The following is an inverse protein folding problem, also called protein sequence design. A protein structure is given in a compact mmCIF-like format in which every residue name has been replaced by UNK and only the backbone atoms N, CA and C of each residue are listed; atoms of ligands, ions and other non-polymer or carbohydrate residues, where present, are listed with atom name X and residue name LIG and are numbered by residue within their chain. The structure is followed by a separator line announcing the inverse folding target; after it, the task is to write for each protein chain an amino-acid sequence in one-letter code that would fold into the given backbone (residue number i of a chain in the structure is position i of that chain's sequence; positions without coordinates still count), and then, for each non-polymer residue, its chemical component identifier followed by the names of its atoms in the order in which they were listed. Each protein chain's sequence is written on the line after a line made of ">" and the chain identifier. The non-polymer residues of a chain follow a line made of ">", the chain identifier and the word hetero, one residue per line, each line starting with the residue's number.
data_IF_202399828424
#
_entry.id   IF_202399828424
#
_cell.length_a   1.000
_cell.length_b   1.000
_cell.length_c   1.000
_cell.angle_alpha   90.00
_cell.angle_beta   90.00
_cell.angle_gamma   90.00
#
_symmetry.space_group_name_H-M   'P 1'
#
loop_
_entity.id
_entity.type
_entity.pdbx_description
1 polymer ?
#
# COMPACT_ATOMS: atom_id res chain seq x y z
N UNK A 1 -29.56 -16.75 -48.68
CA UNK A 1 -28.75 -15.84 -48.18
C UNK A 1 -28.91 -15.31 -46.95
N UNK A 2 -28.03 -15.25 -46.24
CA UNK A 2 -28.31 -15.08 -44.57
C UNK A 2 -27.09 -13.13 -44.20
N UNK A 3 -28.50 -13.05 -43.79
CA UNK A 3 -28.29 -11.76 -43.05
C UNK A 3 -27.61 -11.68 -41.65
N UNK A 4 -26.37 -11.41 -41.47
CA UNK A 4 -25.79 -11.44 -40.46
C UNK A 4 -26.19 -9.85 -39.66
N UNK A 5 -26.70 -9.75 -37.93
CA UNK A 5 -26.54 -9.17 -37.20
C UNK A 5 -25.62 -9.04 -36.39
N UNK A 6 -24.72 -7.82 -36.91
CA UNK A 6 -23.75 -7.18 -36.29
C UNK A 6 -23.97 -6.98 -34.56
N UNK A 7 -24.41 -7.86 -33.17
CA UNK A 7 -24.36 -7.49 -32.35
C UNK A 7 -22.68 -6.91 -31.91
N UNK A 8 -22.96 -5.53 -32.19
CA UNK A 8 -21.76 -4.60 -30.90
C UNK A 8 -22.78 -4.57 -29.50
N UNK A 9 -21.69 -5.58 -29.24
CA UNK A 9 -21.52 -5.62 -27.55
C UNK A 9 -21.06 -4.23 -27.21
N UNK A 10 -21.90 -3.07 -26.49
CA UNK A 10 -21.07 -2.15 -25.88
C UNK A 10 -20.69 -2.78 -24.31
N UNK A 11 -19.41 -2.61 -24.75
CA UNK A 11 -18.57 -2.90 -23.29
C UNK A 11 -18.62 -1.52 -22.77
N UNK A 12 -19.73 -1.02 -21.88
CA UNK A 12 -19.03 0.35 -21.08
C UNK A 12 -18.12 -0.19 -19.91
N UNK A 13 -16.87 -0.44 -20.38
CA UNK A 13 -15.75 0.08 -19.22
C UNK A 13 -15.83 1.11 -18.09
N UNK A 14 -16.30 0.49 -17.04
CA UNK A 14 -16.64 1.92 -16.07
C UNK A 14 -14.86 2.27 -15.89
N UNK A 15 -14.16 3.33 -16.43
CA UNK A 15 -13.33 3.77 -15.99
C UNK A 15 -12.97 3.98 -14.95
N UNK A 16 -13.91 4.91 -14.22
CA UNK A 16 -14.06 5.24 -12.54
C UNK A 16 -13.61 3.84 -11.68
N UNK A 17 -14.15 3.05 -12.02
CA UNK A 17 -13.71 2.32 -11.32
C UNK A 17 -12.24 1.30 -10.92
N UNK A 18 -11.47 1.54 -12.50
CA UNK A 18 -10.25 1.08 -12.55
C UNK A 18 -9.18 1.93 -11.77
N UNK A 19 -9.62 3.73 -11.65
CA UNK A 19 -8.92 4.39 -11.47
C UNK A 19 -9.05 4.77 -9.78
N UNK A 20 -10.08 4.37 -9.58
CA UNK A 20 -10.12 4.27 -8.05
C UNK A 20 -9.25 3.33 -7.11
N UNK A 21 -9.33 2.18 -7.97
CA UNK A 21 -8.33 0.82 -7.70
C UNK A 21 -6.64 1.27 -7.57
N UNK A 22 -6.45 2.36 -8.84
CA UNK A 22 -5.13 2.34 -8.93
C UNK A 22 -4.48 3.36 -7.58
N UNK A 23 -5.42 4.36 -7.29
CA UNK A 23 -4.66 4.64 -5.94
C UNK A 23 -5.33 3.84 -4.50
N UNK A 24 -5.79 3.11 -4.11
CA UNK A 24 -5.81 2.34 -3.34
C UNK A 24 -4.60 1.61 -3.38
N UNK A 25 -3.97 0.80 -4.40
CA UNK A 25 -2.87 0.14 -4.92
C UNK A 25 -1.61 0.90 -4.56
N UNK A 26 -1.84 2.35 -4.68
CA UNK A 26 -0.60 3.27 -4.40
C UNK A 26 -0.57 3.73 -2.50
N UNK A 27 -1.86 3.75 -2.13
CA UNK A 27 -1.50 3.80 -0.63
C UNK A 27 -1.77 2.34 -0.18
N UNK A 28 -1.26 1.69 -0.37
CA UNK A 28 -1.29 -0.05 0.16
C UNK A 28 -0.41 0.11 1.08
N UNK A 29 -0.27 0.53 2.04
CA UNK A 29 1.50 0.50 3.16
C UNK A 29 0.95 -0.95 3.90
N UNK A 30 -0.10 -1.95 3.40
CA UNK A 30 -0.36 -3.17 4.27
C UNK A 30 0.82 -4.61 3.90
N UNK A 31 0.76 -4.44 2.86
CA UNK A 31 1.77 -5.44 2.20
C UNK A 31 3.11 -5.03 2.38
N UNK A 32 3.24 -4.09 3.06
CA UNK A 32 5.02 -3.67 3.68
C UNK A 32 5.23 -3.84 5.05
N UNK A 33 4.27 -3.76 5.98
CA UNK A 33 3.78 -4.34 6.66
C UNK A 33 3.72 -5.53 6.85
N UNK A 34 2.98 -6.46 6.21
CA UNK A 34 2.35 -7.74 6.60
C UNK A 34 4.06 -8.41 5.77
N UNK A 35 4.65 -7.94 5.00
CA UNK A 35 6.38 -8.73 4.92
C UNK A 35 7.27 -8.43 5.88
N UNK A 36 6.67 -7.40 6.49
CA UNK A 36 7.82 -6.92 7.88
C UNK A 36 7.55 -7.85 8.74
N UNK A 37 6.27 -7.84 9.00
CA UNK A 37 5.34 -9.02 10.37
C UNK A 37 6.41 -10.52 9.27
N UNK A 38 6.35 -10.73 8.70
CA UNK A 38 6.32 -12.37 8.44
C UNK A 38 8.12 -12.28 8.26
N UNK A 39 9.07 -11.41 8.38
CA UNK A 39 10.58 -11.29 8.19
C UNK A 39 10.45 -11.22 9.59
N UNK A 40 9.92 -11.10 10.69
CA UNK A 40 10.26 -10.83 12.23
C UNK A 40 9.69 -12.31 13.08
N UNK A 41 8.73 -12.58 12.60
CA UNK A 41 8.09 -13.75 13.01
C UNK A 41 8.35 -14.98 12.45
N UNK A 42 8.59 -14.99 10.82
CA UNK A 42 9.21 -16.17 9.94
C UNK A 42 7.94 -17.12 10.20
N UNK A 43 6.64 -16.13 10.03
CA UNK A 43 5.25 -17.15 9.95
C UNK A 43 4.61 -16.22 8.56
N UNK A 44 3.81 -17.20 8.27
CA UNK A 44 2.54 -16.57 7.20
C UNK A 44 1.15 -17.40 7.50
N UNK A 45 0.61 -16.87 7.07
CA UNK A 45 -1.25 -17.23 6.90
C UNK A 45 -1.46 -17.46 5.48
N UNK A 46 -1.91 -19.14 5.94
CA UNK A 46 -2.54 -19.02 4.45
C UNK A 46 -3.87 -19.98 4.70
N UNK A 47 -4.37 -19.88 3.60
CA UNK A 47 -6.23 -19.96 3.45
C UNK A 47 -6.25 -21.55 3.59
N UNK A 48 -6.40 -22.50 3.77
CA UNK A 48 -6.45 -23.58 3.31
C UNK A 48 -8.00 -24.01 3.06
N UNK A 49 -8.39 -25.11 2.50
CA UNK A 49 -9.80 -25.27 2.49
C UNK A 49 -9.81 -26.58 3.91
N UNK A 50 -10.92 -26.66 4.11
CA UNK A 50 -11.54 -28.38 4.69
C UNK A 50 -11.85 -28.84 3.51
N UNK A 51 -10.90 -29.92 4.02
CA UNK A 51 -11.42 -31.19 2.64
C UNK A 51 -13.00 -31.43 2.89
N UNK A 52 -13.65 -31.99 4.13
CA UNK A 52 -15.21 -32.14 4.45
C UNK A 52 -16.31 -31.24 4.26
N UNK A 53 -15.82 -29.66 4.79
CA UNK A 53 -16.89 -29.08 4.63
C UNK A 53 -17.02 -27.97 3.47
N UNK A 54 -15.54 -27.97 2.78
CA UNK A 54 -15.52 -26.68 1.78
C UNK A 54 -15.37 -25.08 2.47
N UNK A 55 -15.33 -25.42 3.81
CA UNK A 55 -14.93 -23.81 4.33
C UNK A 55 -13.43 -23.41 4.39
N UNK A 56 -13.36 -21.99 4.15
CA UNK A 56 -12.05 -21.56 4.18
C UNK A 56 -11.60 -21.45 5.74
N UNK A 57 -10.23 -22.38 6.14
CA UNK A 57 -9.80 -22.58 7.52
C UNK A 57 -8.53 -21.57 7.32
N UNK A 58 -8.12 -20.60 8.04
CA UNK A 58 -6.77 -20.04 8.36
C UNK A 58 -5.74 -20.67 9.10
N UNK A 59 -4.86 -21.29 8.57
CA UNK A 59 -3.77 -21.67 9.28
C UNK A 59 -2.17 -20.40 9.45
N UNK A 60 -1.48 -20.69 10.34
CA UNK A 60 -0.07 -19.86 10.62
C UNK A 60 0.76 -21.16 10.46
N UNK A 61 1.88 -21.01 9.19
CA UNK A 61 2.36 -21.90 8.56
C UNK A 61 3.89 -21.31 9.00
N UNK A 62 4.65 -21.95 10.06
CA UNK A 62 6.00 -21.30 10.60
C UNK A 62 7.55 -21.77 9.32
N UNK A 63 7.52 -20.67 8.40
CA UNK A 63 8.28 -21.19 7.74
C UNK A 63 9.98 -20.67 7.56
N UNK A 64 10.27 -19.86 9.23
CA UNK A 64 11.82 -19.47 9.33
C UNK A 64 11.47 -19.18 11.02
N UNK A 65 12.67 -19.69 11.73
CA UNK A 65 12.89 -19.04 13.04
C UNK A 65 12.36 -17.63 13.25
N UNK A 66 11.54 -17.50 14.67
CA UNK A 66 11.31 -15.67 14.91
C UNK A 66 12.62 -15.25 14.88
N UNK A 67 12.94 -13.52 14.69
CA UNK A 67 13.78 -12.84 14.95
C UNK A 67 13.93 -12.31 16.13
N UNK A 68 12.59 -11.96 16.62
CA UNK A 68 11.95 -11.85 18.23
C UNK A 68 11.40 -12.37 18.64
N UNK A 69 11.40 -11.90 19.93
CA UNK A 69 9.96 -12.41 20.38
C UNK A 69 8.66 -11.59 20.42
N UNK A 70 7.80 -12.27 20.75
CA UNK A 70 6.47 -11.73 20.80
C UNK A 70 6.58 -9.90 21.20
N UNK A 71 7.20 -9.73 22.45
CA UNK A 71 7.28 -8.34 23.13
C UNK A 71 8.23 -7.56 21.60
N UNK A 72 9.37 -8.19 21.34
CA UNK A 72 10.34 -7.06 20.41
C UNK A 72 9.49 -6.80 19.18
N UNK A 73 8.65 -8.04 18.56
CA UNK A 73 7.91 -8.42 17.53
C UNK A 73 6.87 -7.14 17.47
N UNK A 74 6.06 -7.08 18.68
CA UNK A 74 5.31 -5.84 18.93
C UNK A 74 5.84 -4.49 18.60
N UNK A 75 6.67 -4.37 19.09
CA UNK A 75 7.19 -2.78 19.43
C UNK A 75 8.14 -2.99 17.99
N UNK A 76 8.46 -3.54 17.62
CA UNK A 76 9.05 -3.31 15.97
C UNK A 76 8.15 -3.06 14.77
N UNK A 77 6.62 -3.93 15.00
CA UNK A 77 5.64 -3.57 14.20
C UNK A 77 5.15 -1.85 14.15
N UNK A 78 5.20 -2.09 15.67
CA UNK A 78 4.20 -0.34 15.50
C UNK A 78 5.03 0.39 15.78
N UNK A 79 6.63 0.47 15.84
CA UNK A 79 7.19 1.73 15.32
C UNK A 79 7.46 1.27 13.61
N UNK A 80 7.32 0.50 12.89
CA UNK A 80 6.90 0.70 11.53
C UNK A 80 6.22 1.02 10.73
N UNK A 81 4.56 0.61 11.51
CA UNK A 81 3.39 1.35 11.10
C UNK A 81 3.00 2.65 11.80
N UNK A 82 4.15 3.43 12.91
CA UNK A 82 4.13 4.55 12.89
C UNK A 82 4.70 5.16 11.79
N UNK A 83 5.29 4.87 11.16
CA UNK A 83 5.76 5.65 10.02
C UNK A 83 5.45 5.21 9.04
N UNK A 84 5.09 4.09 8.49
CA UNK A 84 4.67 3.56 7.51
C UNK A 84 3.11 2.89 7.14
N UNK A 85 2.47 4.22 7.24
CA UNK A 85 1.24 4.36 6.89
C UNK A 85 0.95 5.51 5.93
N UNK A 86 -0.78 5.59 5.51
CA UNK A 86 -1.50 6.44 4.55
C UNK A 86 -1.18 8.11 4.27
N UNK A 87 -1.32 7.82 5.77
CA UNK A 87 -1.11 9.66 6.16
C UNK A 87 0.42 9.97 5.77
N UNK A 88 1.34 9.54 6.26
CA UNK A 88 2.83 9.93 5.83
C UNK A 88 2.38 10.72 4.56
N UNK A 89 2.47 9.75 3.27
CA UNK A 89 2.48 10.16 1.96
C UNK A 89 1.45 11.58 1.49
N UNK A 90 0.93 11.97 2.65
CA UNK A 90 -0.21 12.98 2.24
C UNK A 90 0.73 14.19 2.83
N UNK A 91 2.01 14.24 3.75
CA UNK A 91 2.42 15.19 4.18
C UNK A 91 3.49 15.73 3.01
N UNK A 92 4.08 16.75 3.11
CA UNK A 92 5.13 17.34 2.34
C UNK A 92 6.65 17.24 2.97
N UNK A 93 7.34 16.72 2.66
CA UNK A 93 8.76 16.61 3.24
C UNK A 93 9.22 17.72 1.71
N UNK A 94 9.74 19.22 2.08
CA UNK A 94 10.02 20.17 1.47
C UNK A 94 11.24 20.32 1.11
N UNK A 95 12.59 19.42 1.54
CA UNK A 95 13.81 19.31 0.89
C UNK A 95 14.23 17.79 1.09
N UNK A 96 15.35 17.80 0.12
CA UNK A 96 16.08 16.22 0.61
C UNK A 96 17.18 16.20 1.99
N UNK A 97 17.36 17.33 2.38
CA UNK A 97 18.30 17.80 3.72
C UNK A 97 17.25 17.38 4.59
N UNK A 98 16.16 17.50 4.49
CA UNK A 98 15.10 17.19 5.61
C UNK A 98 14.91 15.54 5.55
N UNK A 99 15.06 14.98 4.41
CA UNK A 99 15.21 13.73 4.00
C UNK A 99 15.94 12.87 4.80
N UNK A 100 17.21 13.14 4.46
CA UNK A 100 18.59 12.60 4.84
C UNK A 100 18.60 12.65 6.52
N UNK A 101 18.55 14.09 7.34
CA UNK A 101 17.76 13.97 8.26
C UNK A 101 16.81 13.03 9.15
N UNK A 102 15.88 13.14 8.40
CA UNK A 102 14.41 12.20 8.97
C UNK A 102 15.31 10.53 9.30
N UNK A 103 15.38 10.21 8.07
CA UNK A 103 16.03 8.76 7.70
C UNK A 103 17.23 8.72 8.96
N UNK A 104 18.45 8.99 9.23
CA UNK A 104 19.35 9.43 10.22
C UNK A 104 18.59 9.31 11.85
N UNK A 105 17.72 10.04 11.74
CA UNK A 105 16.91 10.11 13.22
C UNK A 105 16.54 8.85 13.35
N UNK A 106 15.47 8.13 12.37
CA UNK A 106 15.05 6.60 12.51
C UNK A 106 15.76 5.73 12.46
N UNK A 107 17.26 5.90 11.89
CA UNK A 107 18.24 5.06 12.13
C UNK A 107 18.96 4.91 13.51
N UNK A 108 19.24 5.98 14.05
CA UNK A 108 19.87 6.02 15.04
C UNK A 108 19.11 5.53 15.92
N UNK A 109 17.74 6.18 15.97
CA UNK A 109 16.36 6.05 17.46
C UNK A 109 16.69 4.16 17.37
N UNK A 110 16.42 3.37 16.18
CA UNK A 110 15.94 2.31 16.24
C UNK A 110 17.10 1.58 16.49
N UNK A 111 18.56 1.70 16.28
CA UNK A 111 19.95 1.19 16.90
C UNK A 111 19.76 1.27 18.04
N UNK A 112 19.77 2.23 18.68
CA UNK A 112 19.54 2.26 20.24
C UNK A 112 18.44 1.82 20.69
N UNK A 113 17.06 1.29 20.52
CA UNK A 113 16.12 1.12 20.64
C UNK A 113 16.42 -0.78 20.39
N UNK A 114 16.65 -1.27 19.63
CA UNK A 114 17.38 -2.63 19.76
C UNK A 114 18.62 -2.98 20.61
N UNK A 115 19.31 -2.21 19.89
CA UNK A 115 20.48 -2.44 21.09
C UNK A 115 20.39 -2.65 23.01
N UNK A 116 19.83 -1.50 22.99
CA UNK A 116 19.14 -1.99 24.69
C UNK A 116 18.59 -2.82 25.12
N UNK A 117 17.85 -3.25 23.92
CA UNK A 117 16.68 -4.13 24.53
C UNK A 117 16.93 -5.94 23.68
N UNK A 118 18.40 -5.90 23.17
CA UNK A 118 17.88 -6.83 22.41
C UNK A 118 17.69 -8.39 22.79
N UNK A 119 18.74 -8.32 24.22
CA UNK A 119 18.80 -9.70 25.64
C UNK A 119 17.52 -9.74 25.92
N UNK A 120 16.53 -8.85 25.60
CA UNK A 120 15.13 -8.85 26.31
C UNK A 120 13.72 -9.30 25.20
N UNK A 121 14.42 -8.98 24.27
CA UNK A 121 13.64 -9.23 22.71
C UNK A 121 13.94 -10.67 22.35
N UNK A 122 15.02 -11.34 22.49
CA UNK A 122 15.66 -12.54 21.85
C UNK A 122 16.31 -12.40 20.89
N UNK A 123 16.44 -11.00 20.86
CA UNK A 123 17.35 -10.41 19.08
C UNK A 123 18.88 -11.33 19.28
N UNK A 124 19.15 -11.81 18.44
CA UNK A 124 20.96 -12.07 18.37
C UNK A 124 21.55 -11.14 17.70
N UNK A 125 22.57 -10.89 18.36
CA UNK A 125 23.75 -9.44 18.15
C UNK A 125 23.85 -9.39 16.37
N UNK A 126 23.81 -11.02 15.63
CA UNK A 126 24.31 -11.33 14.18
C UNK A 126 22.84 -11.00 13.33
N UNK A 127 21.96 -10.24 14.07
CA UNK A 127 20.63 -10.09 13.36
C UNK A 127 20.48 -9.04 13.46
N UNK A 128 20.96 -8.30 14.28
CA UNK A 128 20.72 -6.45 15.09
C UNK A 128 21.09 -5.71 13.36
N UNK A 129 21.81 -5.72 12.72
CA UNK A 129 22.55 -5.03 11.61
C UNK A 129 21.37 -5.63 10.64
N UNK A 130 21.56 -6.99 10.37
CA UNK A 130 20.39 -6.88 8.82
C UNK A 130 18.83 -6.66 9.26
N UNK A 131 18.56 -6.49 10.78
CA UNK A 131 16.85 -5.88 10.69
C UNK A 131 16.54 -4.36 10.65
N UNK A 132 18.08 -3.73 11.20
CA UNK A 132 18.00 -2.20 11.15
C UNK A 132 18.16 -1.70 9.50
N UNK A 133 19.41 -2.62 8.37
CA UNK A 133 18.87 -2.29 7.62
C UNK A 133 17.37 -2.45 6.77
N UNK A 134 16.92 -4.02 7.16
CA UNK A 134 15.65 -4.19 6.27
C UNK A 134 14.78 -2.76 6.75
N UNK A 135 14.87 -2.34 8.02
CA UNK A 135 14.31 -1.38 8.26
C UNK A 135 13.69 -0.22 7.92
N UNK A 136 15.14 0.75 7.40
CA UNK A 136 15.72 1.76 7.38
C UNK A 136 15.39 1.95 5.91
N UNK A 137 15.76 0.68 5.00
CA UNK A 137 15.99 0.54 3.54
C UNK A 137 14.62 0.89 3.27
N UNK A 138 13.68 0.19 3.88
CA UNK A 138 12.25 0.51 3.28
C UNK A 138 11.69 1.50 3.59
N UNK A 139 12.30 2.01 5.30
CA UNK A 139 11.61 3.02 5.42
C UNK A 139 11.55 4.62 4.76
N UNK A 140 13.07 4.59 4.01
CA UNK A 140 13.77 5.21 3.29
C UNK A 140 13.11 5.51 2.03
N UNK A 141 12.83 4.13 1.53
CA UNK A 141 12.35 4.19 -0.15
C UNK A 141 10.76 4.82 -0.08
N UNK A 142 10.36 4.13 1.38
CA UNK A 142 9.03 5.03 1.13
C UNK A 142 8.80 6.26 1.70
N UNK A 143 10.04 7.30 2.28
CA UNK A 143 9.72 8.60 2.70
C UNK A 143 10.34 9.27 1.37
N UNK A 144 10.34 8.85 0.18
CA UNK A 144 10.69 10.10 -1.21
C UNK A 144 9.78 10.01 -1.62
N UNK A 145 8.70 9.69 -1.47
CA UNK A 145 7.17 9.26 -1.91
C UNK A 145 6.66 10.91 -1.53
N UNK A 146 6.92 11.76 -0.10
CA UNK A 146 6.21 12.85 -0.09
C UNK A 146 7.28 13.62 -0.48
N UNK A 147 8.45 13.66 -1.09
CA UNK A 147 9.11 14.80 -1.40
C UNK A 147 8.84 15.57 -2.34
N UNK A 148 9.17 16.79 -2.44
CA UNK A 148 8.29 18.05 -3.72
C UNK A 148 6.76 17.54 -3.73
N UNK A 149 5.89 16.74 -2.87
CA UNK A 149 4.90 17.18 -3.45
C UNK A 149 4.68 16.22 -4.59
N UNK A 150 5.40 15.14 -5.27
CA UNK A 150 5.30 15.04 -6.42
C UNK A 150 4.37 13.68 -6.71
N UNK A 151 3.66 12.94 -5.67
CA UNK A 151 3.18 12.05 -5.18
C UNK A 151 1.40 12.89 -5.01
N UNK A 152 1.54 13.96 -4.22
CA UNK A 152 -0.07 14.61 -4.38
C UNK A 152 -0.19 15.41 -5.79
N UNK A 153 0.93 15.78 -6.41
CA UNK A 153 0.49 16.36 -7.96
C UNK A 153 0.21 14.98 -8.68
N UNK A 154 0.31 13.92 -8.31
CA UNK A 154 -0.26 12.79 -9.10
C UNK A 154 -1.80 12.48 -8.75
N UNK A 155 -1.76 12.98 -7.64
CA UNK A 155 -3.93 13.12 -7.34
C UNK A 155 -3.87 13.64 -8.01
N UNK A 156 -3.81 14.90 -8.16
CA UNK A 156 -4.74 16.01 -8.28
C UNK A 156 -4.56 15.84 -10.06
N UNK A 157 -3.52 15.14 -10.90
CA UNK A 157 -4.03 15.10 -12.00
C UNK A 157 -4.90 13.76 -12.37
N UNK A 158 -4.91 12.66 -11.77
CA UNK A 158 -5.84 11.39 -11.71
C UNK A 158 -7.47 12.62 -11.59
N UNK A 159 -7.74 13.11 -10.28
CA UNK A 159 -9.12 13.79 -10.47
C UNK A 159 -9.05 14.86 -11.26
N UNK A 160 -8.59 15.83 -12.13
CA UNK A 160 -8.90 16.25 -13.23
C UNK A 160 -9.51 15.55 -14.38
N UNK A 161 -8.95 14.49 -14.64
CA UNK A 161 -9.03 13.60 -15.53
C UNK A 161 -10.81 12.88 -15.24
N UNK A 162 -10.68 12.93 -14.14
CA UNK A 162 -12.05 12.50 -14.20
C UNK A 162 -13.31 13.37 -13.96
N UNK A 163 -13.22 14.47 -13.46
CA UNK A 163 -13.83 15.61 -13.54
C UNK A 163 -14.13 16.14 -15.02
N UNK A 164 -13.14 16.05 -16.38
CA UNK A 164 -13.16 15.99 -17.57
C UNK A 164 -13.97 15.21 -18.36
N UNK A 165 -13.98 14.09 -17.86
CA UNK A 165 -14.89 12.39 -18.60
C UNK A 165 -16.35 12.74 -17.93
N UNK A 166 -16.81 13.06 -16.59
CA UNK A 166 -17.96 13.23 -16.34
C UNK A 166 -18.31 14.83 -16.99
N UNK A 167 -17.79 15.60 -17.11
CA UNK A 167 -18.71 16.96 -17.59
C UNK A 167 -19.05 16.67 -19.08
N UNK A 168 -18.19 15.51 -20.24
CA UNK A 168 -18.74 15.55 -21.65
C UNK A 168 -19.73 14.46 -21.79
N UNK A 169 -20.27 13.69 -20.76
CA UNK A 169 -21.08 12.89 -20.28
C UNK A 169 -22.61 13.33 -20.16
N UNK A 170 -22.78 14.58 -19.63
CA UNK A 170 -23.67 15.71 -19.54
C UNK A 170 -24.43 16.04 -20.59
N UNK A 171 -23.99 16.42 -21.79
CA UNK A 171 -24.37 17.21 -22.37
C UNK A 171 -25.33 16.53 -23.78
N UNK A 172 -25.84 15.80 -23.53
CA UNK A 172 -26.48 14.30 -24.58
C UNK A 172 -28.15 14.53 -24.59
N UNK A 173 -28.75 15.00 -23.36
CA UNK A 173 -30.10 15.55 -23.05
C UNK A 173 -31.29 16.31 -24.35
N UNK A 174 -30.39 17.31 -24.59
CA UNK A 174 -31.05 18.87 -24.84
C UNK A 174 -31.48 18.15 -26.64
N UNK A 175 -31.67 17.69 -27.29
CA UNK A 175 -31.60 17.17 -29.04
C UNK A 175 -32.89 16.47 -28.96
N UNK A 176 -33.42 15.79 -28.20
CA UNK A 176 -34.36 14.97 -28.81
C UNK A 176 -36.03 15.10 -28.52
N UNK A 177 -36.20 16.59 -28.49
CA UNK A 177 -37.73 17.69 -28.18
C UNK A 177 -37.69 18.47 -29.04
N UNK A 178 -37.30 18.64 -30.35
CA UNK A 178 -36.99 19.34 -31.71
C UNK A 178 -37.41 18.46 -32.56
N UNK A 179 -38.13 17.32 -32.50
CA UNK A 179 -38.19 16.76 -33.71
C UNK A 179 -39.91 15.98 -33.91
N UNK A 180 -40.69 16.88 -33.21
CA UNK A 180 -42.23 16.72 -32.86
C UNK A 180 -43.23 17.69 -33.51
N UNK A 181 -43.37 17.93 -34.78
CA UNK A 181 -44.10 19.22 -35.30
C UNK A 181 -43.63 18.99 -36.82
N UNK A 182 -44.61 18.25 -37.46
CA UNK A 182 -45.08 18.28 -39.05
C UNK A 182 -46.07 16.98 -38.64
#
# INVERSE_FOLDING_TARGET
>A
MKEQEENKSFEVQSEGVQDAGILALRLETERLVNRFRVYLTGKIIETTYDEETGEPRSTELTIAKPKANAQGVHFLLNFFESIVNPQTVQGNLINEDRYDSIVKEIHLGLIQDIVNNMYLWDIKEDEVEPLINNVVNTIALFLTRPIENKERESYNQTIRHQETNSISNRGGFANVLQRGGV
#
